data_IF_685623235309
#
_entry.id   IF_685623235309
#
_cell.length_a   1.000
_cell.length_b   1.000
_cell.length_c   1.000
_cell.angle_alpha   90.00
_cell.angle_beta   90.00
_cell.angle_gamma   90.00
#
_symmetry.space_group_name_H-M   'P 1'
#
loop_
_entity.id
_entity.type
_entity.pdbx_description
1 polymer ?
#
# COMPACT_ATOMS: atom_id res chain seq x y z
N UNK A 1 11.83 4.15 -9.12
CA UNK A 1 11.92 4.27 -7.97
C UNK A 1 11.06 3.57 -7.21
N UNK A 2 11.32 2.69 -5.98
CA UNK A 2 10.12 2.76 -5.02
C UNK A 2 9.59 3.31 -4.03
N UNK A 3 7.93 3.86 -4.24
CA UNK A 3 7.27 4.45 -2.77
C UNK A 3 6.83 3.73 -1.53
N UNK A 4 7.65 4.18 -0.79
CA UNK A 4 6.63 3.16 0.72
C UNK A 4 5.45 3.87 0.92
N UNK A 5 4.20 3.83 1.12
CA UNK A 5 3.23 4.21 1.54
C UNK A 5 3.29 3.61 2.83
N UNK A 6 2.78 4.56 4.19
CA UNK A 6 2.76 3.60 5.42
C UNK A 6 1.13 3.99 5.46
N UNK A 7 0.36 2.64 5.90
CA UNK A 7 -0.90 2.68 6.42
C UNK A 7 -1.67 2.32 4.63
N UNK A 8 -2.74 1.54 4.83
CA UNK A 8 -3.65 0.74 3.29
C UNK A 8 -5.12 1.15 2.98
N UNK A 9 -5.53 2.15 4.91
CA UNK A 9 -6.57 2.78 4.60
C UNK A 9 -6.90 3.58 3.55
N UNK A 10 -7.68 4.68 3.97
CA UNK A 10 -8.64 5.63 2.80
C UNK A 10 -7.54 6.22 2.40
N UNK A 11 -6.40 7.00 2.83
CA UNK A 11 -5.70 8.12 2.04
C UNK A 11 -4.66 7.05 1.68
N UNK A 12 -4.37 6.55 2.07
CA UNK A 12 -2.64 4.99 1.50
C UNK A 12 -3.22 4.93 0.48
N UNK A 13 -4.67 3.78 -0.10
CA UNK A 13 -5.26 3.24 -1.05
C UNK A 13 -5.45 4.37 -1.86
N UNK A 14 -6.09 5.79 -1.65
CA UNK A 14 -6.25 6.85 -2.28
C UNK A 14 -4.66 7.31 -3.29
N UNK A 15 -3.47 7.08 -2.20
CA UNK A 15 -2.35 7.73 -2.66
C UNK A 15 -1.64 6.40 -3.62
N UNK A 16 -1.91 5.05 -3.22
CA UNK A 16 -1.66 4.33 -3.38
C UNK A 16 -1.90 3.91 -5.39
N UNK A 17 -3.11 4.43 -5.39
CA UNK A 17 -3.78 4.78 -7.07
C UNK A 17 -3.60 5.38 -7.60
N UNK A 18 -3.18 6.71 -6.80
CA UNK A 18 -2.45 7.85 -8.06
C UNK A 18 -1.21 7.60 -8.36
N UNK A 19 -0.50 6.83 -7.43
CA UNK A 19 1.01 6.24 -7.96
C UNK A 19 0.92 5.01 -9.05
N UNK A 20 -0.01 4.23 -9.39
CA UNK A 20 -0.69 3.52 -10.22
C UNK A 20 -0.94 4.05 -11.68
N UNK A 21 -1.60 4.71 -11.28
CA UNK A 21 -2.45 5.60 -12.25
C UNK A 21 -0.99 6.64 -12.99
N UNK A 22 -0.06 7.29 -11.99
CA UNK A 22 1.45 7.68 -12.68
C UNK A 22 2.12 6.99 -13.34
N UNK A 23 1.81 5.49 -13.48
CA UNK A 23 2.87 3.91 -13.93
C UNK A 23 3.56 4.10 -13.01
N UNK A 24 4.03 4.36 -11.52
CA UNK A 24 4.57 3.69 -10.66
C UNK A 24 4.06 2.18 -10.11
N UNK A 25 4.84 1.58 -9.41
CA UNK A 25 4.82 0.13 -8.08
C UNK A 25 5.02 0.95 -6.88
N UNK A 26 3.68 1.15 -6.54
CA UNK A 26 4.03 1.74 -4.76
C UNK A 26 4.20 0.37 -3.85
N UNK A 27 5.03 0.11 -2.57
CA UNK A 27 4.86 -0.35 -1.79
C UNK A 27 3.73 -0.06 -0.62
N UNK A 28 2.82 -0.89 -0.15
CA UNK A 28 1.90 -0.21 0.50
C UNK A 28 2.19 -0.84 1.73
N UNK A 29 2.13 -0.56 3.13
CA UNK A 29 3.16 -1.12 4.77
C UNK A 29 1.67 -1.02 5.21
N UNK A 30 1.17 -1.86 5.90
CA UNK A 30 0.14 -1.88 6.67
C UNK A 30 -0.03 -3.15 7.87
N UNK A 31 -0.22 -2.94 9.25
CA UNK A 31 -0.17 -3.80 10.29
C UNK A 31 -1.34 -4.46 9.95
N UNK A 32 -2.52 -4.79 9.38
CA UNK A 32 -3.71 -5.09 9.25
C UNK A 32 -4.78 -4.65 7.89
N UNK A 33 -4.00 -4.96 6.51
CA UNK A 33 -4.60 -4.83 5.43
C UNK A 33 -5.85 -5.25 4.91
N UNK A 34 -6.90 -4.25 4.76
CA UNK A 34 -8.41 -4.48 4.30
C UNK A 34 -8.30 -5.40 2.89
N UNK A 35 -7.87 -6.40 2.58
CA UNK A 35 -7.40 -6.42 1.25
C UNK A 35 -8.69 -6.59 0.14
N UNK A 36 -9.96 -6.70 0.66
CA UNK A 36 -11.51 -6.57 -0.58
C UNK A 36 -11.59 -5.09 -0.36
N UNK A 37 -11.44 -4.42 0.65
CA UNK A 37 -11.53 -3.01 0.75
C UNK A 37 -10.52 -2.15 -0.58
N UNK A 38 -9.18 -2.59 -0.31
CA UNK A 38 -8.11 -2.46 -1.18
C UNK A 38 -8.06 -2.72 -2.54
N UNK A 39 -8.56 -3.55 -2.92
CA UNK A 39 -8.88 -4.18 -3.95
C UNK A 39 -10.14 -3.09 -4.87
N UNK A 40 -11.32 -2.63 -4.38
CA UNK A 40 -11.98 -1.61 -5.09
C UNK A 40 -12.04 -0.36 -5.37
N UNK A 41 -10.79 0.14 -5.28
CA UNK A 41 -9.57 1.42 -5.40
C UNK A 41 -8.58 1.09 -5.89
N UNK A 42 -7.86 -0.10 -5.98
CA UNK A 42 -6.65 -0.13 -6.78
C UNK A 42 -6.22 -1.85 -6.74
N UNK A 43 -5.91 -2.45 -8.28
CA UNK A 43 -5.30 -3.52 -8.70
C UNK A 43 -4.19 -3.90 -7.69
N UNK A 44 -4.23 -4.73 -6.58
CA UNK A 44 -3.81 -5.49 -5.91
C UNK A 44 -2.21 -6.14 -6.85
N UNK A 45 -2.42 -6.43 -8.15
CA UNK A 45 -1.07 -6.35 -8.73
C UNK A 45 -0.59 -5.57 -9.70
N UNK A 46 -0.86 -4.23 -9.51
CA UNK A 46 0.06 -3.30 -9.93
C UNK A 46 0.99 -2.41 -8.75
N UNK A 47 0.48 -3.01 -7.25
CA UNK A 47 1.41 -2.48 -6.46
C UNK A 47 1.92 -4.14 -4.97
N UNK A 48 2.77 -3.72 -4.43
CA UNK A 48 3.16 -4.62 -3.50
C UNK A 48 2.83 -4.58 -1.94
N UNK A 49 2.29 -5.39 -1.60
CA UNK A 49 1.72 -5.17 0.25
C UNK A 49 2.73 -6.08 0.81
N UNK A 50 3.30 -5.07 2.19
CA UNK A 50 3.80 -5.98 3.04
C UNK A 50 3.09 -5.33 4.39
N UNK A 51 2.84 -6.52 4.78
CA UNK A 51 2.68 -6.54 6.15
C UNK A 51 3.56 -6.44 7.29
N UNK A 52 3.24 -5.29 8.25
CA UNK A 52 4.05 -5.03 9.19
C UNK A 52 3.57 -3.55 9.92
N UNK A 53 3.95 -3.84 11.60
CA UNK A 53 4.44 -2.76 12.27
C UNK A 53 5.33 -1.94 12.23
N UNK A 54 4.60 -0.28 12.37
CA UNK A 54 5.47 0.63 12.13
C UNK A 54 6.20 0.94 13.59
N UNK A 55 5.44 0.31 14.41
CA UNK A 55 6.33 0.36 16.04
C UNK A 55 7.13 -0.53 16.14
N UNK A 56 7.46 -1.93 15.25
CA UNK A 56 8.36 -2.82 15.14
C UNK A 56 9.55 -2.22 14.07
N UNK A 57 10.81 -1.89 14.73
CA UNK A 57 11.82 -1.54 13.78
C UNK A 57 12.52 -2.82 13.18
N UNK A 58 11.88 -3.91 13.12
CA UNK A 58 12.30 -5.36 12.43
C UNK A 58 11.13 -5.23 11.09
N UNK A 59 10.36 -4.64 11.27
CA UNK A 59 9.31 -4.95 9.99
C UNK A 59 9.56 -4.90 8.58
N UNK A 60 10.75 -3.98 8.55
CA UNK A 60 11.49 -3.13 7.08
C UNK A 60 12.86 -3.31 7.21
#
# INVERSE_FOLDING_TARGET
MAVLVTGSGLVGSQIARLLVEAGDRPVLFDRAPDLDALADIVDPGRLTLVQGDLLNPLDL
#
